data_IF_029607532729
#
_entry.id   IF_029607532729
#
_cell.length_a   1.000
_cell.length_b   1.000
_cell.length_c   1.000
_cell.angle_alpha   90.00
_cell.angle_beta   90.00
_cell.angle_gamma   90.00
#
_symmetry.space_group_name_H-M   'P 1'
#
loop_
_entity.id
_entity.type
_entity.pdbx_description
1 polymer ?
#
# COMPACT_ATOMS: atom_id res chain seq x y z
N UNK A 1 30.94 -15.67 -1.70
CA UNK A 1 31.82 -15.28 -3.34
C UNK A 1 30.86 -15.89 -4.28
N UNK A 2 30.99 -17.43 -4.20
CA UNK A 2 30.55 -18.25 -4.92
C UNK A 2 28.77 -18.68 -5.40
N UNK A 3 28.13 -17.38 -5.06
CA UNK A 3 26.63 -17.30 -5.29
C UNK A 3 26.44 -16.27 -6.90
N UNK A 4 27.73 -15.38 -6.40
CA UNK A 4 27.39 -13.94 -7.09
C UNK A 4 27.06 -14.24 -8.49
N UNK A 5 27.52 -14.89 -9.56
CA UNK A 5 27.22 -15.07 -10.82
C UNK A 5 26.70 -15.79 -11.30
N UNK A 6 25.64 -16.67 -10.09
CA UNK A 6 24.52 -17.55 -10.48
C UNK A 6 23.29 -16.74 -10.10
N UNK A 7 22.10 -16.95 -11.24
CA UNK A 7 20.75 -16.38 -11.33
C UNK A 7 20.00 -17.05 -10.88
N UNK A 8 20.18 -18.47 -10.26
CA UNK A 8 19.16 -19.02 -10.18
C UNK A 8 19.86 -20.09 -8.78
N UNK A 9 19.80 -20.68 -7.93
CA UNK A 9 20.04 -21.56 -6.77
C UNK A 9 19.60 -22.08 -5.80
N UNK A 10 19.60 -23.54 -5.75
CA UNK A 10 18.63 -24.20 -4.76
C UNK A 10 19.55 -24.44 -3.39
N UNK A 11 18.73 -23.97 -2.50
CA UNK A 11 19.71 -24.52 -1.11
C UNK A 11 18.68 -25.77 -0.51
N UNK A 12 19.70 -26.55 -0.17
CA UNK A 12 18.92 -28.06 0.08
C UNK A 12 20.09 -28.58 1.10
N UNK A 13 18.74 -29.77 1.94
CA UNK A 13 19.33 -30.13 3.37
C UNK A 13 18.08 -31.02 3.87
N UNK A 14 18.76 -31.69 4.89
CA UNK A 14 17.99 -32.43 5.78
C UNK A 14 16.71 -31.53 6.34
N UNK A 15 15.58 -32.01 7.02
CA UNK A 15 14.59 -31.38 7.85
C UNK A 15 15.36 -30.76 9.24
N UNK A 16 15.47 -29.82 9.72
CA UNK A 16 16.10 -28.58 10.53
C UNK A 16 17.54 -28.15 10.44
N UNK A 17 17.63 -28.31 9.25
CA UNK A 17 18.99 -28.03 8.58
C UNK A 17 19.20 -26.08 8.74
N UNK A 18 18.17 -25.75 8.73
CA UNK A 18 18.44 -24.34 9.17
C UNK A 18 17.92 -23.16 7.05
N UNK A 19 17.25 -24.11 6.85
CA UNK A 19 17.22 -23.64 5.20
C UNK A 19 15.86 -22.75 5.35
N UNK A 20 14.89 -22.63 6.19
CA UNK A 20 13.96 -21.29 6.01
C UNK A 20 14.75 -20.16 7.04
N UNK A 21 15.59 -20.73 8.04
CA UNK A 21 16.59 -19.19 8.79
C UNK A 21 17.00 -18.83 8.37
N UNK A 22 17.23 -18.99 6.71
CA UNK A 22 18.07 -18.03 5.84
C UNK A 22 16.96 -16.80 5.29
N UNK A 23 15.96 -17.19 4.94
CA UNK A 23 14.29 -16.63 4.37
C UNK A 23 14.29 -15.60 5.76
N UNK A 24 13.75 -16.42 7.37
CA UNK A 24 13.76 -15.60 8.39
C UNK A 24 14.49 -14.42 8.63
N UNK A 25 15.91 -14.75 8.65
CA UNK A 25 17.12 -13.60 8.83
C UNK A 25 16.65 -12.31 7.71
N UNK A 26 16.55 -12.90 6.52
CA UNK A 26 16.31 -11.57 5.36
C UNK A 26 15.20 -11.05 6.27
N UNK A 27 14.11 -11.73 6.15
CA UNK A 27 12.63 -10.83 6.90
C UNK A 27 13.26 -10.30 7.31
N UNK A 28 13.56 -10.54 9.07
CA UNK A 28 13.81 -10.22 10.70
C UNK A 28 14.81 -9.03 9.99
N UNK A 29 15.95 -8.78 9.33
CA UNK A 29 16.71 -7.94 8.81
C UNK A 29 15.86 -7.16 8.04
N UNK A 30 14.86 -6.85 7.56
CA UNK A 30 14.22 -6.07 6.29
C UNK A 30 13.39 -5.36 7.60
N UNK A 31 12.39 -5.77 8.41
CA UNK A 31 11.09 -5.60 8.90
C UNK A 31 11.26 -5.83 10.41
N UNK A 32 11.92 -6.04 11.06
CA UNK A 32 11.94 -7.26 12.27
C UNK A 32 11.31 -7.89 12.74
N UNK A 33 10.86 -8.79 11.98
CA UNK A 33 9.91 -9.84 12.31
C UNK A 33 10.45 -10.78 10.79
N UNK A 34 10.46 -12.53 11.50
CA UNK A 34 10.76 -13.44 10.65
C UNK A 34 9.64 -13.91 9.75
N UNK A 35 9.55 -14.74 8.45
CA UNK A 35 9.12 -14.59 7.62
C UNK A 35 7.66 -15.83 7.57
N UNK A 36 7.12 -16.40 8.87
CA UNK A 36 6.14 -16.59 9.06
C UNK A 36 5.56 -15.94 10.51
N UNK A 37 4.14 -16.15 11.16
CA UNK A 37 3.38 -15.56 12.00
C UNK A 37 3.70 -16.30 13.07
N UNK A 38 4.15 -17.13 12.90
CA UNK A 38 4.20 -18.14 14.35
C UNK A 38 5.61 -17.67 15.40
N UNK A 39 6.25 -17.14 15.00
CA UNK A 39 7.44 -16.14 15.98
C UNK A 39 7.53 -15.26 15.89
N UNK A 40 7.76 -14.85 16.97
CA UNK A 40 7.92 -13.37 17.04
C UNK A 40 10.00 -12.54 17.01
N UNK A 41 10.03 -11.53 17.11
CA UNK A 41 11.80 -11.06 17.10
C UNK A 41 12.52 -11.44 17.70
N UNK A 42 11.76 -11.75 19.08
CA UNK A 42 12.32 -12.25 20.41
C UNK A 42 12.98 -13.72 20.12
N UNK A 43 11.87 -14.44 19.37
CA UNK A 43 11.93 -15.87 18.99
C UNK A 43 13.29 -16.30 18.09
N UNK A 44 13.81 -15.01 17.33
CA UNK A 44 14.75 -15.56 16.72
C UNK A 44 16.50 -16.11 16.97
N UNK A 45 16.49 -15.49 18.41
CA UNK A 45 17.73 -15.97 19.23
C UNK A 45 17.63 -17.57 19.07
N UNK A 46 18.36 -18.59 19.35
CA UNK A 46 18.57 -20.25 19.20
C UNK A 46 18.01 -19.98 21.18
N UNK A 47 17.52 -21.22 21.28
CA UNK A 47 17.77 -21.48 22.46
C UNK A 47 18.91 -22.08 23.14
N UNK A 48 19.73 -22.51 22.32
CA UNK A 48 20.89 -23.39 22.13
C UNK A 48 22.16 -22.69 22.33
N UNK A 49 21.74 -21.49 22.09
CA UNK A 49 23.04 -20.36 22.00
C UNK A 49 23.72 -19.74 23.04
N UNK A 50 24.81 -20.16 22.92
CA UNK A 50 26.13 -19.85 24.29
C UNK A 50 25.23 -18.68 24.46
N UNK A 51 25.09 -17.87 26.21
CA UNK A 51 25.04 -16.59 26.31
C UNK A 51 26.34 -15.38 26.22
N UNK A 52 27.65 -16.12 25.29
CA UNK A 52 28.53 -15.77 25.38
C UNK A 52 28.52 -15.18 23.53
N UNK A 53 27.52 -15.73 23.04
CA UNK A 53 27.18 -15.32 21.64
C UNK A 53 25.94 -14.51 20.91
N UNK A 54 26.22 -13.25 20.71
CA UNK A 54 25.06 -12.38 20.28
C UNK A 54 24.26 -12.71 19.32
N UNK A 55 23.64 -12.84 18.85
CA UNK A 55 22.22 -12.82 17.93
C UNK A 55 22.04 -11.85 16.98
N UNK A 56 22.79 -11.58 15.85
CA UNK A 56 22.61 -10.65 15.00
C UNK A 56 22.90 -10.83 13.43
N UNK A 57 21.73 -10.23 12.96
CA UNK A 57 22.13 -10.41 11.41
C UNK A 57 22.32 -9.05 10.49
N UNK A 58 23.06 -9.21 9.65
CA UNK A 58 23.57 -8.21 8.79
C UNK A 58 23.25 -8.71 7.37
N UNK A 59 22.49 -7.47 6.49
CA UNK A 59 21.98 -8.06 5.21
C UNK A 59 22.63 -6.66 4.31
N UNK A 60 22.91 -7.20 3.32
CA UNK A 60 23.41 -6.57 2.31
C UNK A 60 22.27 -6.29 0.84
N UNK A 61 22.15 -5.57 0.50
CA UNK A 61 21.15 -5.29 -0.92
C UNK A 61 21.45 -4.41 -1.71
N UNK A 62 20.78 -4.52 -2.82
CA UNK A 62 20.61 -3.60 -3.72
C UNK A 62 19.89 -3.35 -4.38
N UNK A 63 19.10 -1.73 -4.55
CA UNK A 63 18.17 -1.35 -5.29
C UNK A 63 18.27 -0.27 -6.15
N UNK A 64 18.25 -1.06 -7.87
CA UNK A 64 19.04 -0.21 -8.88
C UNK A 64 20.29 -0.51 -9.03
N UNK A 65 21.00 1.24 -8.83
CA UNK A 65 22.32 1.92 -8.78
C UNK A 65 22.98 1.59 -6.84
N UNK A 66 21.83 1.53 -5.95
CA UNK A 66 22.29 1.80 -4.75
C UNK A 66 22.71 0.93 -4.12
N UNK A 67 23.30 0.73 -3.01
CA UNK A 67 23.69 -1.09 -2.25
C UNK A 67 23.12 0.32 -0.92
N UNK A 68 23.05 -1.09 0.14
CA UNK A 68 22.35 -1.06 1.28
C UNK A 68 22.83 -2.30 1.94
N UNK A 69 23.25 -1.89 3.76
CA UNK A 69 23.41 -2.55 4.44
C UNK A 69 22.32 -2.19 5.57
N UNK A 70 22.01 -3.63 6.54
CA UNK A 70 20.87 -3.33 7.22
C UNK A 70 21.82 -4.33 8.26
N UNK A 71 21.79 -3.79 9.84
CA UNK A 71 22.06 -4.38 10.93
C UNK A 71 21.39 -4.46 11.65
N UNK A 72 20.90 -5.99 12.70
CA UNK A 72 19.85 -6.00 13.20
C UNK A 72 19.95 -6.82 14.23
N UNK A 73 19.83 -6.78 15.63
CA UNK A 73 19.77 -7.60 16.90
C UNK A 73 18.31 -7.74 16.99
N UNK A 74 17.73 -8.80 18.33
CA UNK A 74 16.98 -8.39 18.80
C UNK A 74 17.36 -8.25 20.27
N UNK A 75 16.16 -8.37 21.34
CA UNK A 75 16.50 -7.71 22.18
C UNK A 75 16.72 -9.53 22.98
N UNK A 76 17.97 -9.50 23.82
CA UNK A 76 18.35 -10.45 24.23
C UNK A 76 19.56 -10.25 25.48
N UNK A 77 19.42 -11.72 26.37
CA UNK A 77 20.19 -11.75 27.22
C UNK A 77 21.94 -12.21 27.00
N UNK A 78 22.71 -11.91 26.90
CA UNK A 78 24.51 -11.67 26.61
C UNK A 78 25.27 -11.55 28.15
N UNK A 79 26.06 -12.56 27.81
CA UNK A 79 27.27 -12.17 28.93
C UNK A 79 27.60 -10.77 28.81
N UNK A 80 28.20 -10.47 30.48
CA UNK A 80 28.60 -8.85 30.48
C UNK A 80 30.16 -9.30 30.29
N UNK A 81 30.65 -8.12 29.03
CA UNK A 81 32.10 -8.12 29.05
C UNK A 81 33.00 -8.06 29.62
N UNK A 82 32.04 -7.20 31.43
CA UNK A 82 33.62 -7.09 32.55
C UNK A 82 32.42 -8.08 33.22
N UNK A 83 33.03 -8.91 34.35
CA UNK A 83 32.39 -9.24 35.69
C UNK A 83 31.76 -10.47 35.31
N UNK A 84 30.99 -11.20 36.48
CA UNK A 84 30.15 -12.48 36.14
C UNK A 84 28.62 -12.10 35.68
N UNK A 85 27.84 -13.10 35.13
CA UNK A 85 26.55 -12.57 34.70
C UNK A 85 25.88 -12.22 33.49
N UNK A 86 25.13 -12.23 33.15
CA UNK A 86 24.07 -11.92 32.06
C UNK A 86 23.96 -10.21 32.08
N UNK A 87 23.21 -9.57 31.07
CA UNK A 87 22.95 -8.22 30.99
C UNK A 87 22.17 -8.46 30.23
N UNK A 88 20.60 -7.60 29.56
CA UNK A 88 20.26 -7.10 29.04
C UNK A 88 20.30 -6.22 27.80
N UNK A 89 20.73 -6.99 26.66
CA UNK A 89 20.72 -6.14 25.69
C UNK A 89 19.94 -5.76 24.60
N UNK A 90 19.51 -4.26 24.31
CA UNK A 90 18.17 -4.04 23.84
C UNK A 90 18.18 -4.38 22.22
N UNK A 91 17.03 -4.17 21.66
CA UNK A 91 16.74 -4.42 20.83
C UNK A 91 17.60 -3.29 19.44
N UNK A 92 18.62 -3.65 18.36
CA UNK A 92 19.10 -2.96 17.74
C UNK A 92 18.78 -2.90 16.36
N UNK A 93 18.50 -1.78 15.29
CA UNK A 93 18.82 -2.14 14.16
C UNK A 93 19.51 -0.40 13.84
N UNK A 94 20.09 -0.73 12.21
CA UNK A 94 20.86 0.57 11.38
C UNK A 94 20.82 0.27 9.89
N UNK A 95 20.23 1.04 9.22
CA UNK A 95 20.41 0.69 7.92
C UNK A 95 21.25 2.06 7.30
N UNK A 96 22.23 1.29 6.18
CA UNK A 96 23.21 2.23 5.93
C UNK A 96 23.16 2.11 4.28
N UNK A 97 23.46 3.16 3.49
CA UNK A 97 23.84 3.48 2.10
C UNK A 97 25.81 3.35 1.99
N UNK A 98 25.81 2.05 1.43
CA UNK A 98 27.16 1.67 1.04
C UNK A 98 27.89 2.00 -0.62
N UNK A 99 29.08 1.88 -0.81
CA UNK A 99 29.31 1.53 -1.93
C UNK A 99 29.54 0.09 -2.36
N UNK A 100 29.19 -0.27 -3.93
CA UNK A 100 29.76 -1.67 -4.36
C UNK A 100 30.36 -2.63 -3.61
N UNK A 101 31.37 -2.03 -3.29
CA UNK A 101 32.40 -3.03 -2.10
C UNK A 101 32.12 -3.02 -0.89
N UNK A 102 31.27 -1.77 0.04
CA UNK A 102 30.74 -1.56 0.89
C UNK A 102 32.09 -0.73 1.73
N UNK A 103 32.78 -0.06 1.08
CA UNK A 103 34.18 0.50 1.53
C UNK A 103 33.43 1.95 2.33
N UNK A 104 32.65 2.31 1.73
CA UNK A 104 31.79 4.21 2.32
C UNK A 104 30.64 3.42 2.62
N UNK A 105 30.81 3.73 4.10
CA UNK A 105 29.03 3.62 4.61
C UNK A 105 28.69 5.15 5.04
N UNK A 106 27.09 5.09 5.05
CA UNK A 106 27.00 6.29 5.22
C UNK A 106 25.23 5.91 5.55
N UNK A 107 25.12 6.35 7.40
CA UNK A 107 24.15 6.40 7.93
C UNK A 107 22.80 6.43 7.54
N UNK A 108 22.17 5.72 7.30
CA UNK A 108 20.54 6.11 6.71
C UNK A 108 19.57 6.37 7.60
N UNK A 109 19.36 5.50 8.08
CA UNK A 109 18.43 5.48 9.76
C UNK A 109 19.10 4.79 10.70
N UNK A 110 18.97 4.79 11.86
CA UNK A 110 19.31 4.22 13.19
C UNK A 110 17.81 4.34 14.01
N UNK A 111 16.50 5.20 14.07
CA UNK A 111 15.10 4.92 14.43
C UNK A 111 14.38 4.71 13.30
N UNK A 112 12.87 3.62 13.77
CA UNK A 112 12.09 3.72 12.91
C UNK A 112 12.56 2.63 11.25
N UNK A 113 13.63 2.03 11.60
CA UNK A 113 14.26 1.49 10.12
C UNK A 113 13.60 0.86 9.26
N UNK A 114 12.52 0.06 10.43
CA UNK A 114 11.48 -0.66 9.07
C UNK A 114 10.67 0.46 8.37
N UNK A 115 10.32 1.49 8.93
CA UNK A 115 9.65 1.98 7.85
C UNK A 115 10.63 2.93 6.86
N UNK A 116 11.78 3.12 6.84
CA UNK A 116 12.78 3.44 5.92
C UNK A 116 12.66 2.75 4.94
N UNK A 117 13.23 0.95 5.07
CA UNK A 117 13.03 -0.09 4.38
C UNK A 117 12.23 -0.12 3.67
N UNK A 118 10.45 0.30 4.13
CA UNK A 118 9.58 -0.16 3.85
C UNK A 118 9.40 1.58 2.83
N UNK A 119 9.63 2.36 2.42
CA UNK A 119 9.85 3.66 1.74
C UNK A 119 10.87 2.96 0.72
N UNK A 120 12.01 2.34 0.85
CA UNK A 120 12.93 2.02 0.00
C UNK A 120 12.58 0.70 -1.35
N UNK A 121 12.22 0.01 -0.49
CA UNK A 121 11.34 -1.14 -1.38
C UNK A 121 9.82 -0.86 -2.15
N UNK A 122 9.03 0.16 -0.98
CA UNK A 122 7.89 0.03 -1.73
C UNK A 122 6.48 -0.58 -1.13
N UNK A 123 7.69 -1.87 -0.45
CA UNK A 123 6.43 -3.16 0.51
C UNK A 123 6.77 -3.00 1.80
N UNK A 124 5.40 -3.38 2.16
CA UNK A 124 5.69 -3.75 3.83
C UNK A 124 5.63 -5.53 3.94
N UNK A 125 5.76 -5.84 5.16
CA UNK A 125 6.26 -6.75 5.72
C UNK A 125 5.80 -8.07 4.95
N UNK A 126 4.01 -8.15 5.07
CA UNK A 126 3.47 -9.00 4.46
C UNK A 126 3.40 -9.50 3.44
N UNK A 127 3.76 -8.13 2.22
CA UNK A 127 3.19 -7.85 0.83
C UNK A 127 5.29 -8.77 0.19
N UNK A 128 6.19 -8.37 1.24
CA UNK A 128 7.20 -8.37 0.57
C UNK A 128 7.37 -10.81 1.08
N UNK A 129 6.76 -10.95 2.18
CA UNK A 129 6.91 -12.52 1.84
C UNK A 129 5.95 -12.97 1.12
N UNK A 130 4.55 -12.57 0.70
CA UNK A 130 3.99 -12.71 -0.63
C UNK A 130 4.62 -12.45 -1.84
N UNK A 131 5.08 -11.72 -1.99
CA UNK A 131 6.02 -11.59 -3.26
C UNK A 131 7.42 -12.18 -3.52
N UNK A 132 8.28 -11.52 -2.12
CA UNK A 132 9.48 -11.98 -2.95
C UNK A 132 9.88 -13.57 -2.01
N UNK A 133 9.18 -13.55 -1.09
CA UNK A 133 9.86 -15.23 -0.47
C UNK A 133 8.74 -16.12 -0.25
N UNK A 134 7.55 -16.22 -1.09
CA UNK A 134 6.62 -17.20 -1.35
C UNK A 134 7.17 -18.39 -0.29
N UNK A 135 6.70 -18.22 0.71
CA UNK A 135 7.10 -19.11 2.28
C UNK A 135 6.36 -20.76 1.17
N UNK A 136 6.75 -21.80 2.18
CA UNK A 136 6.42 -22.81 1.83
C UNK A 136 4.87 -22.69 2.18
N UNK A 137 3.80 -23.06 1.42
CA UNK A 137 2.59 -23.59 1.12
C UNK A 137 1.84 -22.21 0.30
N UNK A 138 2.28 -21.17 0.69
CA UNK A 138 1.26 -19.85 0.07
C UNK A 138 1.79 -19.98 -1.71
N UNK A 139 2.51 -20.19 -2.42
CA UNK A 139 2.64 -20.32 -3.63
C UNK A 139 1.83 -21.56 -4.38
N UNK A 140 1.15 -22.17 -3.68
CA UNK A 140 0.01 -23.33 -4.13
C UNK A 140 -1.12 -22.29 -3.95
N UNK A 141 -1.25 -21.93 -2.71
CA UNK A 141 -2.85 -20.82 -2.66
C UNK A 141 -2.63 -20.06 -3.42
N UNK A 142 -1.88 -19.40 -4.18
CA UNK A 142 -1.73 -17.97 -5.17
C UNK A 142 -2.12 -18.80 -6.66
N UNK A 143 -1.31 -20.26 -6.93
CA UNK A 143 -2.10 -20.97 -7.97
C UNK A 143 -3.30 -21.72 -7.71
N UNK A 144 -3.35 -21.66 -6.93
CA UNK A 144 -5.08 -22.52 -7.23
C UNK A 144 -6.30 -21.46 -6.59
N UNK A 145 -5.79 -19.81 -6.37
CA UNK A 145 -6.58 -19.24 -6.07
C UNK A 145 -7.67 -19.15 -6.90
N UNK A 146 -9.27 -19.00 -6.72
CA UNK A 146 -9.95 -18.30 -7.57
C UNK A 146 -9.86 -16.94 -8.15
N UNK A 147 -10.37 -16.66 -9.48
CA UNK A 147 -9.82 -15.46 -10.21
C UNK A 147 -10.26 -13.95 -8.95
N UNK A 148 -10.97 -13.86 -7.88
CA UNK A 148 -11.51 -12.93 -7.65
C UNK A 148 -10.46 -13.38 -6.16
N UNK A 149 -10.24 -14.00 -5.59
CA UNK A 149 -8.56 -14.07 -4.83
C UNK A 149 -7.60 -13.93 -5.18
N UNK A 150 -7.30 -14.05 -6.46
CA UNK A 150 -6.47 -13.66 -6.92
C UNK A 150 -6.45 -12.22 -7.23
N UNK A 151 -7.15 -11.77 -7.62
CA UNK A 151 -7.58 -10.30 -7.40
C UNK A 151 -7.14 -9.73 -6.72
N UNK A 152 -7.84 -9.92 -5.77
CA UNK A 152 -7.61 -9.34 -3.93
C UNK A 152 -5.93 -9.47 -3.56
N UNK A 153 -5.02 -10.36 -4.10
CA UNK A 153 -3.53 -10.70 -3.50
C UNK A 153 -3.22 -9.53 -4.47
N UNK A 154 -3.21 -9.49 -5.94
CA UNK A 154 -2.72 -8.80 -6.91
C UNK A 154 -2.90 -7.45 -5.84
N UNK A 155 -4.43 -6.98 -6.16
CA UNK A 155 -4.33 -5.56 -5.94
C UNK A 155 -4.08 -5.09 -4.63
N UNK A 156 -3.87 -6.25 -3.28
CA UNK A 156 -2.93 -5.97 -2.05
C UNK A 156 -1.20 -5.70 -2.59
N UNK A 157 -1.03 -6.39 -3.03
CA UNK A 157 0.37 -6.33 -3.97
C UNK A 157 0.81 -5.26 -4.53
N UNK A 158 0.38 -4.72 -5.65
CA UNK A 158 0.85 -3.65 -5.87
C UNK A 158 -0.25 -1.95 -5.61
N UNK A 159 -0.76 -2.27 -4.34
CA UNK A 159 -1.07 -1.32 -3.65
C UNK A 159 -1.80 -0.20 -5.04
N UNK A 160 -2.83 -1.15 -5.81
CA UNK A 160 -4.12 -0.45 -6.31
C UNK A 160 -5.42 -0.20 -5.72
N UNK A 161 -5.19 -0.37 -4.58
CA UNK A 161 -6.60 -0.42 -3.80
C UNK A 161 -6.68 1.69 -4.07
N UNK A 162 -6.08 2.30 -3.95
CA UNK A 162 -5.49 3.86 -4.47
C UNK A 162 -6.67 4.12 -5.64
N UNK A 163 -6.81 3.16 -6.24
CA UNK A 163 -7.51 3.20 -8.09
C UNK A 163 -8.68 2.13 -7.66
N UNK A 164 -8.73 1.71 -6.86
CA UNK A 164 -10.42 1.03 -6.82
C UNK A 164 -11.11 2.18 -6.60
N UNK A 165 -10.74 2.44 -4.82
CA UNK A 165 -11.20 4.01 -4.09
C UNK A 165 -11.37 4.92 -5.32
N UNK A 166 -10.61 5.55 -6.51
CA UNK A 166 -10.72 6.26 -6.74
C UNK A 166 -11.99 6.15 -7.90
N UNK A 167 -12.02 5.17 -8.03
CA UNK A 167 -13.17 4.51 -8.97
C UNK A 167 -14.44 4.74 -8.71
N UNK A 168 -14.36 3.88 -7.78
CA UNK A 168 -15.77 4.27 -6.26
C UNK A 168 -16.31 5.64 -6.32
N UNK A 169 -15.71 6.61 -5.69
CA UNK A 169 -16.14 7.61 -5.82
C UNK A 169 -16.25 8.35 -6.65
N UNK A 170 -15.46 8.18 -8.54
CA UNK A 170 -15.49 8.77 -9.78
C UNK A 170 -17.43 8.36 -9.69
N UNK A 171 -17.38 6.67 -9.82
CA UNK A 171 -18.55 6.29 -9.84
C UNK A 171 -19.84 7.16 -9.04
N UNK A 172 -19.85 6.98 -7.34
CA UNK A 172 -20.87 8.25 -7.13
C UNK A 172 -20.89 8.73 -6.65
N UNK A 173 -19.94 9.82 -7.70
CA UNK A 173 -19.92 11.17 -8.39
C UNK A 173 -20.97 11.09 -9.86
N UNK A 174 -20.65 10.53 -10.13
CA UNK A 174 -21.70 10.32 -11.72
C UNK A 174 -22.74 10.20 -11.40
N UNK A 175 -23.30 8.83 -10.66
CA UNK A 175 -24.62 8.56 -10.15
C UNK A 175 -25.48 9.80 -9.47
N UNK A 176 -24.65 10.53 -8.43
CA UNK A 176 -25.15 11.93 -8.15
C UNK A 176 -25.22 12.79 -9.05
N UNK A 177 -24.52 13.15 -10.28
CA UNK A 177 -24.65 14.37 -11.21
C UNK A 177 -25.94 13.74 -11.82
N UNK A 178 -25.59 12.93 -12.25
CA UNK A 178 -26.89 11.73 -13.26
C UNK A 178 -28.49 11.86 -12.58
N UNK A 179 -28.51 11.78 -11.21
CA UNK A 179 -29.87 11.95 -10.90
C UNK A 179 -30.13 13.60 -10.56
N UNK A 180 -28.75 14.80 -10.53
CA UNK A 180 -29.30 15.80 -10.28
C UNK A 180 -29.25 16.29 -11.90
N UNK A 181 -29.11 15.84 -12.64
CA UNK A 181 -29.12 15.93 -14.15
C UNK A 181 -30.89 15.81 -14.59
N UNK A 182 -31.36 14.37 -14.23
CA UNK A 182 -32.20 14.18 -14.83
C UNK A 182 -33.40 14.90 -13.68
N UNK A 183 -33.08 15.09 -12.72
CA UNK A 183 -34.08 15.85 -12.20
C UNK A 183 -34.28 17.39 -12.73
N UNK A 184 -33.36 18.54 -13.42
CA UNK A 184 -33.02 19.60 -13.86
C UNK A 184 -34.06 18.95 -15.16
N UNK A 185 -33.58 18.23 -15.98
CA UNK A 185 -34.79 17.64 -17.00
C UNK A 185 -35.86 17.54 -16.69
N UNK A 186 -36.32 16.59 -15.92
CA UNK A 186 -37.65 16.72 -15.61
C UNK A 186 -38.38 18.24 -15.36
N UNK A 187 -37.57 19.03 -14.54
CA UNK A 187 -38.62 20.58 -13.99
C UNK A 187 -38.30 20.87 -15.28
N UNK A 188 -37.76 21.51 -16.28
CA UNK A 188 -37.16 21.75 -17.55
C UNK A 188 -38.23 21.30 -17.96
N UNK A 189 -39.20 20.42 -18.59
CA UNK A 189 -40.05 19.41 -19.47
C UNK A 189 -41.10 19.77 -18.63
N UNK A 190 -41.16 20.37 -17.49
CA UNK A 190 -42.77 19.99 -16.67
C UNK A 190 -42.81 21.98 -16.85
N UNK A 191 -41.79 22.67 -16.99
CA UNK A 191 -41.71 24.16 -17.01
C UNK A 191 -42.05 24.60 -18.43
N UNK A 192 -41.81 23.60 -19.46
CA UNK A 192 -42.37 23.98 -20.97
C UNK A 192 -43.73 23.84 -21.26
N UNK A 193 -44.26 22.36 -20.71
CA UNK A 193 -45.70 21.80 -20.80
C UNK A 193 -46.54 23.25 -19.88
N UNK A 194 -46.10 23.27 -18.85
CA UNK A 194 -47.04 24.27 -17.82
C UNK A 194 -47.00 25.92 -18.86
N UNK A 195 -45.86 25.72 -19.58
CA UNK A 195 -46.39 27.03 -20.48
C UNK A 195 -47.27 26.74 -21.84
N UNK A 196 -47.34 25.90 -21.88
CA UNK A 196 -47.97 25.20 -23.13
C UNK A 196 -46.99 25.59 -24.58
N UNK A 197 -45.80 25.35 -24.37
CA UNK A 197 -44.86 24.80 -25.57
C UNK A 197 -44.52 23.91 -25.74
N UNK A 198 -43.56 23.53 -26.56
CA UNK A 198 -43.29 22.37 -27.13
C UNK A 198 -41.39 22.45 -27.02
N UNK A 199 -41.21 23.39 -27.12
CA UNK A 199 -39.40 23.72 -27.02
C UNK A 199 -39.28 24.58 -26.38
N UNK A 200 -37.69 25.24 -26.15
CA UNK A 200 -36.87 26.43 -25.37
C UNK A 200 -37.33 27.97 -26.94
N UNK A 201 -37.04 26.83 -28.20
CA UNK A 201 -37.25 28.11 -29.18
C UNK A 201 -38.68 28.95 -29.18
N UNK A 202 -39.88 28.08 -28.98
CA UNK A 202 -40.80 28.58 -28.54
C UNK A 202 -40.87 30.09 -27.60
N UNK A 203 -40.11 30.33 -26.86
CA UNK A 203 -40.24 30.99 -25.35
C UNK A 203 -39.98 32.38 -25.85
N UNK A 204 -39.57 33.18 -26.99
CA UNK A 204 -39.37 34.32 -27.67
C UNK A 204 -40.92 34.59 -27.93
N UNK A 205 -41.28 33.87 -28.50
CA UNK A 205 -43.04 34.19 -29.16
C UNK A 205 -43.92 34.36 -28.60
N UNK A 206 -44.15 33.58 -27.24
CA UNK A 206 -44.81 33.13 -26.13
C UNK A 206 -44.53 34.45 -25.28
N UNK A 207 -43.25 34.66 -24.69
CA UNK A 207 -43.08 36.50 -24.01
C UNK A 207 -43.93 37.20 -24.73
N UNK A 208 -43.29 37.64 -25.97
CA UNK A 208 -43.98 38.66 -26.50
C UNK A 208 -45.43 38.57 -26.78
N UNK A 209 -45.87 37.51 -27.05
CA UNK A 209 -47.64 37.35 -26.79
C UNK A 209 -48.07 37.85 -25.03
N UNK A 210 -47.34 36.99 -24.49
CA UNK A 210 -47.90 37.70 -22.87
C UNK A 210 -47.61 38.93 -22.61
N UNK A 211 -46.73 40.32 -23.25
CA UNK A 211 -46.35 41.19 -23.32
C UNK A 211 -47.52 42.01 -23.87
N UNK A 212 -47.43 41.75 -25.13
CA UNK A 212 -48.81 42.17 -25.38
C UNK A 212 -50.01 42.46 -25.19
N UNK A 213 -50.47 41.10 -24.59
CA UNK A 213 -51.78 40.92 -23.67
C UNK A 213 -51.90 41.76 -22.26
N UNK A 214 -50.51 41.77 -22.03
CA UNK A 214 -50.59 42.89 -20.94
C UNK A 214 -50.46 44.47 -21.14
N UNK A 215 -50.12 44.62 -22.48
CA UNK A 215 -50.30 46.03 -22.40
C UNK A 215 -52.03 46.36 -22.91
N UNK A 216 -52.45 45.27 -23.69
CA UNK A 216 -53.70 45.37 -24.15
C UNK A 216 -54.97 45.64 -22.35
N UNK A 217 -54.54 45.03 -21.72
CA UNK A 217 -55.39 44.73 -20.80
C UNK A 217 -54.67 46.39 -19.62
N UNK A 218 -54.04 46.72 -19.38
CA UNK A 218 -53.82 48.02 -19.07
C UNK A 218 -54.14 48.75 -19.55
N UNK A 219 -53.75 48.90 -20.94
CA UNK A 219 -54.88 49.97 -21.71
C UNK A 219 -56.34 50.07 -21.28
N UNK A 220 -57.03 49.03 -21.72
CA UNK A 220 -58.52 48.87 -21.19
C UNK A 220 -58.63 49.36 -19.76
N UNK A 221 -57.83 48.83 -18.67
CA UNK A 221 -57.68 49.50 -17.18
C UNK A 221 -57.92 51.13 -17.34
N UNK A 222 -56.95 51.71 -17.97
CA UNK A 222 -56.90 53.14 -18.13
C UNK A 222 -57.74 53.56 -18.71
N UNK A 223 -58.75 53.08 -19.65
CA UNK A 223 -60.03 53.64 -20.34
C UNK A 223 -61.45 53.40 -19.23
N UNK A 224 -61.27 52.60 -18.39
CA UNK A 224 -62.51 52.52 -17.39
C UNK A 224 -62.46 53.40 -16.61
N UNK A 225 -61.10 53.97 -16.10
CA UNK A 225 -61.07 55.17 -14.77
C UNK A 225 -61.62 56.32 -15.75
#
# INVERSE_FOLDING_TARGET
RELGDHKLFLIYGPTGSGKTTILDAMCYALYGSPSGDSRTGAHMRSEYASPQEATAVSFRFAIGRKYYRIDRSPEQEIAKKRGTGLKKAAAHAALYESDKDGGQEQLVAAKNVTAAVERLLGFQADQFRQVVLLPQGDFRKLLLAGSSERQQIMQTLFHTQRYARLQELAKARHDTLAGQYEQVRQRREQCLTDLGIASEEELPDKEKAWQDKSAAVDAQWHEAE
#
